data_IF_558752889529
#
_entry.id   IF_558752889529
#
_cell.length_a   1.000
_cell.length_b   1.000
_cell.length_c   1.000
_cell.angle_alpha   90.00
_cell.angle_beta   90.00
_cell.angle_gamma   90.00
#
_symmetry.space_group_name_H-M   'P 1'
#
loop_
_entity.id
_entity.type
_entity.pdbx_description
1 polymer ?
#
# COMPACT_ATOMS: atom_id res chain seq x y z
N UNK A 1 1.63 0.65 -0.89
CA UNK A 1 3.02 0.59 -1.83
C UNK A 1 3.10 1.18 -2.53
N UNK A 2 4.42 1.97 -3.79
CA UNK A 2 4.11 2.55 -5.09
C UNK A 2 5.24 1.72 -6.31
N UNK A 3 5.31 1.22 -7.04
CA UNK A 3 5.60 0.47 -7.90
C UNK A 3 6.46 -0.36 -7.31
N UNK A 4 6.19 -1.21 -6.21
CA UNK A 4 6.51 -2.31 -5.46
C UNK A 4 7.70 -1.87 -4.36
N UNK A 5 7.39 -0.51 -3.89
CA UNK A 5 8.17 0.06 -2.96
C UNK A 5 7.34 0.73 -1.72
N UNK A 6 7.73 0.80 -0.49
CA UNK A 6 7.40 1.74 0.26
C UNK A 6 7.46 3.33 0.57
N UNK A 7 6.18 3.45 0.74
CA UNK A 7 5.89 4.86 0.49
C UNK A 7 5.24 5.76 1.86
N UNK A 8 6.35 6.77 2.81
CA UNK A 8 5.49 7.28 3.75
C UNK A 8 4.75 7.97 3.81
N UNK A 9 4.14 8.24 2.64
CA UNK A 9 3.14 8.97 2.16
C UNK A 9 2.32 9.27 3.33
N UNK A 10 1.05 10.02 4.02
CA UNK A 10 0.48 10.16 4.72
C UNK A 10 -0.82 9.76 3.76
N UNK A 11 -1.60 8.90 3.94
CA UNK A 11 -3.08 8.57 2.87
C UNK A 11 -4.38 9.14 4.33
N UNK A 12 -4.99 9.78 3.39
CA UNK A 12 -6.46 10.60 4.52
C UNK A 12 -7.74 9.78 4.01
N UNK A 13 -8.35 9.11 4.85
CA UNK A 13 -9.25 8.34 4.21
C UNK A 13 -10.78 9.02 4.39
N UNK A 14 -11.28 9.37 3.64
CA UNK A 14 -12.79 10.46 3.74
C UNK A 14 -13.92 9.36 2.64
N UNK A 15 -14.97 9.36 2.90
CA UNK A 15 -15.98 8.57 2.55
C UNK A 15 -15.81 7.21 2.20
N UNK A 16 -14.88 6.29 2.66
CA UNK A 16 -14.05 5.29 2.35
C UNK A 16 -13.37 5.23 1.39
N UNK A 17 -12.54 6.59 1.00
CA UNK A 17 -11.67 6.59 -0.34
C UNK A 17 -10.75 7.20 0.34
N UNK A 18 -9.50 6.17 -0.19
CA UNK A 18 -7.92 6.61 -0.26
C UNK A 18 -7.81 7.99 -0.75
N UNK A 19 -7.30 9.53 -0.12
CA UNK A 19 -7.36 10.56 -0.43
C UNK A 19 -5.55 10.40 -0.51
N UNK A 20 -4.59 10.58 -1.46
CA UNK A 20 -3.21 11.06 -0.99
C UNK A 20 -2.84 12.31 -1.63
N UNK A 21 -1.85 12.29 -1.14
CA UNK A 21 -0.77 13.79 -1.85
C UNK A 21 -0.63 13.71 -3.16
N UNK A 22 -0.60 14.71 -3.72
CA UNK A 22 -0.15 14.73 -5.37
C UNK A 22 0.95 14.46 -5.61
N UNK A 23 2.10 14.33 -4.21
CA UNK A 23 3.39 13.90 -4.72
C UNK A 23 3.47 12.29 -5.11
N UNK A 24 2.17 11.60 -4.28
CA UNK A 24 2.26 10.36 -4.65
C UNK A 24 1.78 9.77 -6.59
N UNK A 25 0.93 10.41 -6.84
CA UNK A 25 0.68 10.60 -8.20
C UNK A 25 1.80 11.37 -9.02
N UNK A 26 2.66 12.13 -8.75
CA UNK A 26 3.77 12.08 -9.95
C UNK A 26 4.57 11.32 -9.84
N UNK A 27 4.73 9.88 -8.65
CA UNK A 27 5.83 9.15 -8.70
C UNK A 27 4.88 7.68 -8.92
N UNK A 28 4.10 7.45 -9.26
CA UNK A 28 2.92 6.46 -9.33
C UNK A 28 2.80 6.55 -10.77
N UNK A 29 2.04 7.55 -11.50
CA UNK A 29 1.83 8.19 -12.70
C UNK A 29 2.99 8.66 -13.46
N UNK A 30 3.99 9.00 -13.09
CA UNK A 30 4.91 9.88 -13.76
C UNK A 30 4.38 11.03 -13.97
N UNK A 31 3.08 11.61 -13.76
CA UNK A 31 2.22 12.93 -14.25
C UNK A 31 3.02 13.88 -13.67
N UNK A 32 2.51 15.09 -14.29
CA UNK A 32 3.18 16.33 -13.73
C UNK A 32 1.82 17.13 -13.02
N UNK A 33 1.88 17.26 -11.92
CA UNK A 33 1.09 18.26 -11.53
C UNK A 33 1.41 19.41 -11.18
N UNK A 34 0.59 20.49 -11.33
CA UNK A 34 0.01 21.59 -10.44
C UNK A 34 -1.52 21.58 -10.13
N UNK A 35 -1.11 22.63 -8.78
CA UNK A 35 -2.06 23.01 -8.34
C UNK A 35 -1.89 24.41 -7.54
N UNK A 36 -2.72 25.46 -7.57
CA UNK A 36 -3.33 26.33 -6.97
C UNK A 36 -4.38 27.32 -7.67
N UNK A 37 -4.48 28.79 -7.99
CA UNK A 37 -5.53 29.37 -8.69
C UNK A 37 -5.45 29.54 -10.01
N UNK A 38 -6.43 29.39 -10.94
CA UNK A 38 -6.72 29.54 -12.09
C UNK A 38 -7.02 31.06 -12.12
N UNK A 39 -5.70 31.37 -13.42
CA UNK A 39 -5.90 32.76 -13.68
C UNK A 39 -6.44 32.86 -15.00
N UNK A 40 -6.91 34.03 -15.11
CA UNK A 40 -8.06 34.45 -16.31
C UNK A 40 -7.55 34.13 -17.87
N UNK A 41 -5.95 33.44 -18.00
CA UNK A 41 -5.33 33.17 -19.48
C UNK A 41 -5.65 31.43 -19.06
N UNK A 42 -6.22 31.03 -18.27
CA UNK A 42 -6.34 29.45 -17.92
C UNK A 42 -4.82 28.67 -17.39
N UNK A 43 -3.88 29.53 -17.05
CA UNK A 43 -2.54 29.14 -16.29
C UNK A 43 -2.95 28.71 -14.56
N UNK A 44 -2.33 27.87 -14.09
CA UNK A 44 -2.52 27.74 -13.23
C UNK A 44 -1.56 28.19 -12.44
N UNK A 45 -1.46 29.20 -11.19
CA UNK A 45 -0.70 29.96 -10.32
C UNK A 45 -0.62 29.07 -8.99
N UNK A 46 0.56 29.14 -8.66
CA UNK A 46 0.55 28.51 -7.13
C UNK A 46 0.77 29.27 -6.18
N UNK A 47 0.17 28.47 -5.03
CA UNK A 47 0.44 29.61 -3.83
C UNK A 47 1.06 30.24 -2.92
N UNK A 48 1.16 31.56 -3.28
CA UNK A 48 2.23 32.52 -2.42
C UNK A 48 2.86 33.63 -3.82
N UNK A 49 2.27 32.78 -4.81
CA UNK A 49 2.33 33.96 -6.06
C UNK A 49 1.46 35.52 -5.49
N UNK A 50 2.41 36.91 -6.03
CA UNK A 50 1.20 38.03 -5.47
C UNK A 50 0.62 38.31 -6.74
N UNK A 51 -0.22 37.33 -7.45
CA UNK A 51 -1.54 37.56 -8.94
C UNK A 51 -2.39 36.04 -8.90
N UNK A 52 -2.43 35.74 -7.66
CA UNK A 52 -3.88 34.61 -7.81
C UNK A 52 -5.23 35.71 -7.44
N UNK A 53 -6.07 35.30 -7.73
CA UNK A 53 -7.69 35.92 -7.18
C UNK A 53 -7.70 34.53 -5.59
N UNK A 54 -7.92 35.67 -4.49
CA UNK A 54 -8.15 34.89 -3.79
C UNK A 54 -9.59 34.24 -3.46
N UNK A 55 -10.65 34.52 -3.80
CA UNK A 55 -11.72 34.23 -3.79
C UNK A 55 -11.94 32.68 -4.87
N UNK A 56 -11.53 32.41 -5.65
CA UNK A 56 -11.83 31.35 -6.12
C UNK A 56 -11.22 29.96 -5.60
N UNK A 57 -11.69 28.57 -5.60
CA UNK A 57 -11.40 27.73 -5.39
C UNK A 57 -10.28 27.18 -5.77
N UNK A 58 -9.23 26.56 -5.15
CA UNK A 58 -7.86 26.07 -5.93
C UNK A 58 -8.56 24.77 -6.71
N UNK A 59 -7.57 24.78 -7.60
CA UNK A 59 -7.48 23.69 -8.80
C UNK A 59 -6.95 22.66 -8.65
N UNK A 60 -5.87 21.87 -8.84
CA UNK A 60 -5.36 20.67 -8.88
C UNK A 60 -5.26 20.02 -10.29
N UNK A 61 -4.32 20.00 -11.18
CA UNK A 61 -4.01 20.00 -12.94
C UNK A 61 -2.86 18.38 -12.82
N UNK A 62 -3.41 17.45 -13.27
CA UNK A 62 -2.74 16.44 -13.28
C UNK A 62 -2.61 16.67 -14.58
N UNK A 63 -1.27 16.08 -15.39
CA UNK A 63 -1.23 15.92 -16.55
C UNK A 63 0.21 14.99 -17.35
N UNK A 64 0.20 14.39 -18.34
CA UNK A 64 1.02 13.48 -18.73
C UNK A 64 2.17 14.74 -19.77
N UNK A 65 3.10 14.19 -19.78
CA UNK A 65 4.33 15.36 -20.75
C UNK A 65 3.51 15.28 -22.17
N UNK A 66 2.97 14.27 -22.35
CA UNK A 66 2.99 14.22 -24.18
C UNK A 66 1.25 14.86 -24.04
N UNK A 67 0.50 15.14 -23.09
CA UNK A 67 -0.63 15.62 -23.12
C UNK A 67 -1.76 14.58 -23.39
N UNK A 68 -1.22 12.97 -23.38
CA UNK A 68 -2.33 11.69 -23.58
C UNK A 68 -3.54 12.04 -22.05
N UNK A 69 -3.36 12.59 -21.39
CA UNK A 69 -4.36 12.64 -20.08
C UNK A 69 -3.86 13.92 -18.93
N UNK A 70 -5.15 14.74 -18.96
CA UNK A 70 -5.05 16.30 -18.55
C UNK A 70 -6.19 16.00 -17.62
N UNK A 71 -6.24 16.13 -16.59
CA UNK A 71 -7.24 15.99 -15.14
C UNK A 71 -7.31 17.36 -14.76
N UNK A 72 -8.60 17.86 -14.45
CA UNK A 72 -8.43 19.02 -13.89
C UNK A 72 -9.45 19.01 -12.45
N UNK A 73 -9.44 19.13 -11.32
CA UNK A 73 -10.28 19.22 -10.13
C UNK A 73 -10.05 20.46 -9.60
N UNK A 74 -11.61 20.52 -8.74
CA UNK A 74 -11.45 21.82 -8.12
C UNK A 74 -11.86 21.48 -6.52
N UNK A 75 -10.86 21.83 -5.65
CA UNK A 75 -11.22 21.33 -4.35
C UNK A 75 -12.15 21.93 -3.81
N UNK A 76 -12.57 20.88 -2.96
CA UNK A 76 -13.96 20.76 -2.21
C UNK A 76 -15.39 20.19 -3.30
N UNK A 77 -15.26 20.34 -4.70
CA UNK A 77 -16.07 20.05 -5.71
C UNK A 77 -15.99 18.13 -6.40
N UNK A 78 -17.25 17.73 -6.31
CA UNK A 78 -16.90 16.13 -6.34
C UNK A 78 -16.96 15.74 -7.87
N UNK A 79 -16.45 17.34 -8.93
CA UNK A 79 -16.75 17.25 -10.46
C UNK A 79 -15.22 17.49 -10.47
N UNK A 80 -15.11 16.32 -11.74
CA UNK A 80 -13.33 16.40 -12.66
C UNK A 80 -13.43 17.17 -13.89
N UNK A 81 -12.66 17.74 -14.75
CA UNK A 81 -12.32 17.44 -15.93
C UNK A 81 -11.54 16.64 -16.59
N UNK A 82 -11.66 15.32 -17.48
CA UNK A 82 -10.89 14.93 -17.67
C UNK A 82 -10.89 14.79 -19.25
N UNK A 83 -9.89 15.23 -19.57
CA UNK A 83 -9.81 15.58 -21.08
C UNK A 83 -10.56 16.51 -21.83
N UNK A 84 -11.23 17.40 -21.22
CA UNK A 84 -12.40 18.15 -22.00
C UNK A 84 -14.08 17.85 -21.39
N UNK A 85 -13.83 16.33 -20.89
CA UNK A 85 -14.87 15.86 -20.11
C UNK A 85 -15.18 15.60 -18.42
N UNK A 86 -16.66 15.59 -18.62
CA UNK A 86 -16.67 16.32 -17.19
C UNK A 86 -17.29 14.48 -16.85
N UNK A 87 -16.56 14.19 -15.52
CA UNK A 87 -16.49 12.83 -14.65
C UNK A 87 -17.06 13.37 -13.01
N UNK A 88 -17.37 12.34 -12.80
CA UNK A 88 -17.71 12.79 -11.06
C UNK A 88 -16.54 11.83 -9.85
N UNK A 89 -16.46 12.64 -8.91
CA UNK A 89 -15.68 11.75 -7.69
C UNK A 89 -16.54 11.64 -7.05
N UNK A 90 -16.20 10.25 -6.43
CA UNK A 90 -16.45 9.81 -5.29
C UNK A 90 -16.60 10.71 -4.12
N UNK A 91 -15.30 11.40 -4.36
CA UNK A 91 -14.49 12.40 -3.01
C UNK A 91 -14.03 13.55 -3.45
N UNK A 92 -14.14 14.46 -2.68
CA UNK A 92 -13.75 15.71 -3.66
C UNK A 92 -11.98 16.00 -3.01
N UNK A 93 -11.16 16.53 -4.15
CA UNK A 93 -9.68 16.75 -3.46
C UNK A 93 -10.03 17.94 -2.08
N UNK A 94 -8.93 17.63 -1.32
CA UNK A 94 -8.96 18.21 -0.16
C UNK A 94 -7.07 18.77 -0.10
N UNK A 95 -7.14 19.95 0.53
CA UNK A 95 -5.75 21.44 1.14
C UNK A 95 -6.07 20.35 2.55
N UNK A 96 -5.12 19.81 2.71
CA UNK A 96 -4.49 19.12 4.30
C UNK A 96 -3.09 19.90 4.44
N UNK A 97 -2.49 20.21 5.94
CA UNK A 97 -1.68 20.47 6.40
C UNK A 97 -0.63 21.46 5.42
N UNK A 98 -1.27 22.21 4.50
CA UNK A 98 -0.64 22.80 3.11
C UNK A 98 -0.21 21.60 1.75
N UNK A 99 -0.73 20.49 2.02
CA UNK A 99 -0.66 19.56 0.64
C UNK A 99 -1.79 19.49 0.36
N UNK A 100 -1.74 19.34 -1.13
CA UNK A 100 -2.81 19.08 -1.89
C UNK A 100 -3.12 17.75 -1.91
N UNK A 101 -4.17 17.23 -1.37
CA UNK A 101 -4.64 15.69 -1.36
C UNK A 101 -5.64 15.49 -2.34
N UNK A 102 -5.41 14.15 -3.79
CA UNK A 102 -6.11 13.74 -4.28
C UNK A 102 -7.05 12.53 -4.39
N UNK A 103 -8.52 11.84 -4.97
CA UNK A 103 -8.68 10.77 -5.07
C UNK A 103 -7.87 9.57 -5.88
N UNK A 104 -7.25 8.69 -5.17
CA UNK A 104 -6.39 8.04 -5.42
C UNK A 104 -6.95 7.21 -6.90
N UNK A 105 -7.81 6.61 -6.30
CA UNK A 105 -8.97 5.91 -7.56
C UNK A 105 -8.58 6.39 -8.98
N UNK A 106 -9.54 7.14 -8.48
CA UNK A 106 -10.29 8.27 -9.83
C UNK A 106 -8.88 8.73 -10.35
N UNK A 107 -7.82 9.07 -10.06
CA UNK A 107 -6.99 9.77 -10.45
C UNK A 107 -5.90 8.53 -11.60
N UNK A 108 -5.71 7.48 -10.78
CA UNK A 108 -5.47 5.99 -11.29
C UNK A 108 -5.87 5.60 -12.39
N UNK A 109 -7.30 5.45 -12.13
CA UNK A 109 -8.31 5.18 -13.20
C UNK A 109 -7.92 5.43 -14.75
N UNK A 110 -7.52 7.35 -14.34
CA UNK A 110 -7.85 8.08 -15.76
C UNK A 110 -6.49 7.36 -16.46
N UNK A 111 -5.48 7.29 -15.78
CA UNK A 111 -4.09 7.19 -15.65
C UNK A 111 -3.72 5.74 -16.58
N UNK A 112 -4.88 4.77 -16.58
CA UNK A 112 -4.97 3.06 -16.65
C UNK A 112 -3.82 2.65 -15.77
N UNK A 113 -3.85 3.08 -14.61
CA UNK A 113 -3.03 2.36 -13.50
C UNK A 113 -4.12 1.52 -12.83
N UNK A 114 -3.88 0.18 -12.07
CA UNK A 114 -4.61 -0.50 -11.96
C UNK A 114 -4.47 -0.25 -10.26
N UNK A 115 -5.68 -0.37 -9.40
CA UNK A 115 -5.81 -0.30 -8.13
C UNK A 115 -6.33 -1.58 -7.30
N UNK A 116 -5.66 -2.28 -6.61
CA UNK A 116 -6.06 -3.35 -5.51
C UNK A 116 -6.62 -2.83 -4.40
N UNK A 117 -7.50 -3.43 -3.85
CA UNK A 117 -7.56 -3.49 -2.35
C UNK A 117 -8.15 -4.62 -1.97
N UNK A 118 -7.67 -5.27 -0.48
CA UNK A 118 -7.99 -6.00 0.46
C UNK A 118 -9.18 -6.22 0.79
N UNK A 119 -10.46 -6.84 0.58
CA UNK A 119 -12.00 -6.91 0.34
C UNK A 119 -11.74 -7.48 2.31
N UNK A 120 -12.40 -6.80 3.24
CA UNK A 120 -12.77 -6.92 4.50
C UNK A 120 -13.18 -8.43 4.36
N UNK A 121 -12.79 -9.27 5.55
CA UNK A 121 -13.72 -10.55 5.96
C UNK A 121 -13.71 -10.47 7.24
N UNK A 122 -14.62 -10.96 8.05
CA UNK A 122 -15.56 -11.57 9.58
C UNK A 122 -14.24 -11.13 10.52
N UNK A 123 -13.31 -10.99 10.43
CA UNK A 123 -12.11 -11.24 11.57
C UNK A 123 -11.08 -9.81 11.63
N UNK A 124 -11.51 -9.19 11.35
CA UNK A 124 -11.17 -7.60 11.12
C UNK A 124 -10.20 -7.19 12.53
N UNK A 125 -10.77 -6.91 13.54
CA UNK A 125 -10.65 -7.07 15.03
C UNK A 125 -9.27 -7.55 15.55
N UNK A 126 -8.42 -8.59 14.77
CA UNK A 126 -7.42 -9.22 15.07
C UNK A 126 -6.49 -8.48 14.33
N UNK A 127 -5.63 -8.45 14.81
CA UNK A 127 -3.88 -7.23 14.65
C UNK A 127 -3.20 -8.65 13.93
N UNK A 128 -3.47 -9.94 14.01
CA UNK A 128 -2.37 -10.98 13.99
C UNK A 128 -3.44 -11.47 12.24
N UNK A 129 -4.71 -11.59 12.06
CA UNK A 129 -5.21 -12.25 10.78
C UNK A 129 -5.37 -11.10 9.65
N UNK A 130 -4.51 -11.36 8.71
CA UNK A 130 -4.65 -11.03 7.01
C UNK A 130 -5.87 -10.40 6.61
N UNK A 131 -7.01 -10.83 7.59
CA UNK A 131 -8.27 -9.91 6.95
C UNK A 131 -8.50 -8.86 7.61
N UNK A 132 -7.67 -8.58 9.05
CA UNK A 132 -7.52 -6.82 9.38
C UNK A 132 -7.16 -5.52 8.59
N UNK A 133 -6.66 -6.03 7.60
CA UNK A 133 -6.07 -5.50 6.42
C UNK A 133 -7.56 -4.79 6.32
N UNK A 134 -9.08 -4.83 6.63
CA UNK A 134 -9.61 -4.24 6.35
C UNK A 134 -9.88 -2.80 7.00
N UNK A 135 -9.36 -2.51 7.78
CA UNK A 135 -9.25 -1.19 8.75
C UNK A 135 -8.41 -0.12 7.89
N UNK A 136 -7.32 -0.88 7.01
CA UNK A 136 -6.12 0.26 6.41
C UNK A 136 -6.13 -0.49 5.31
N UNK A 137 -6.64 -0.09 4.18
CA UNK A 137 -6.44 -0.99 3.01
C UNK A 137 -4.80 -0.44 2.47
N UNK A 138 -4.34 -1.72 1.97
CA UNK A 138 -2.88 -1.50 1.40
C UNK A 138 -3.50 -0.84 -0.30
N UNK A 139 -2.96 0.33 -0.48
CA UNK A 139 -2.87 0.59 -1.83
C UNK A 139 -1.96 0.90 -2.58
N UNK A 140 -2.14 0.04 -3.69
CA UNK A 140 -1.26 -0.64 -4.91
C UNK A 140 -1.28 -0.05 -5.85
N UNK A 141 -0.23 0.79 -6.41
CA UNK A 141 -0.87 1.08 -8.33
C UNK A 141 0.47 0.54 -8.82
N UNK A 142 -0.02 0.21 -10.36
CA UNK A 142 0.89 -1.00 -10.96
C UNK A 142 0.43 -0.39 -12.65
N UNK A 143 1.18 -0.75 -13.59
CA UNK A 143 1.31 0.24 -14.74
C UNK A 143 0.78 -0.68 -15.99
N UNK A 144 -0.08 -2.29 -15.59
CA UNK A 144 -0.76 -2.75 -16.46
C UNK A 144 -1.82 -3.53 -16.15
N UNK A 145 -2.56 -4.00 -17.19
CA UNK A 145 -3.64 -4.77 -17.04
C UNK A 145 -3.84 -6.40 -16.62
N UNK A 146 -2.49 -7.11 -16.50
CA UNK A 146 -2.11 -8.03 -16.06
C UNK A 146 -2.94 -8.18 -14.06
N UNK A 147 -3.57 -7.32 -13.74
CA UNK A 147 -4.65 -7.53 -12.55
C UNK A 147 -5.44 -8.74 -12.21
N UNK A 148 -5.57 -9.47 -12.85
CA UNK A 148 -5.77 -10.65 -12.61
C UNK A 148 -4.59 -11.36 -12.38
N UNK A 149 -3.68 -11.35 -11.49
CA UNK A 149 -3.00 -12.60 -11.22
C UNK A 149 -3.64 -13.52 -10.92
N UNK A 150 -3.65 -14.83 -11.90
CA UNK A 150 -4.26 -16.23 -11.31
C UNK A 150 -3.59 -16.25 -10.26
N UNK A 151 -4.61 -17.19 -9.61
CA UNK A 151 -4.66 -17.83 -8.08
C UNK A 151 -3.12 -17.86 -8.10
N UNK A 152 -2.14 -17.66 -6.77
CA UNK A 152 -1.33 -17.96 -6.83
C UNK A 152 -1.34 -19.90 -6.97
N UNK A 153 -0.69 -20.19 -7.90
CA UNK A 153 -0.46 -21.88 -7.83
C UNK A 153 0.39 -22.61 -6.84
N UNK A 154 -0.73 -23.87 -6.07
CA UNK A 154 0.15 -24.37 -4.94
C UNK A 154 1.86 -24.50 -4.42
N UNK A 155 2.40 -23.85 -5.75
CA UNK A 155 3.96 -23.99 -5.93
C UNK A 155 4.19 -22.75 -4.96
N UNK A 156 3.28 -21.66 -5.13
CA UNK A 156 4.19 -20.26 -4.85
C UNK A 156 3.70 -20.54 -3.09
N UNK A 157 2.83 -21.52 -2.70
CA UNK A 157 2.61 -21.63 -1.74
C UNK A 157 3.42 -22.47 -0.41
N UNK A 158 4.14 -23.49 -1.50
CA UNK A 158 5.31 -24.92 -1.18
C UNK A 158 6.29 -23.78 -1.12
N UNK A 159 6.84 -23.07 -1.92
CA UNK A 159 7.79 -22.43 -2.32
C UNK A 159 7.88 -21.24 -0.76
N UNK A 160 6.27 -20.77 -0.44
CA UNK A 160 6.91 -19.61 0.71
C UNK A 160 6.97 -20.11 1.75
N UNK A 161 6.39 -21.61 2.44
CA UNK A 161 6.60 -22.12 3.16
C UNK A 161 8.12 -22.76 3.42
N UNK A 162 8.64 -23.31 2.38
CA UNK A 162 10.20 -23.59 2.52
C UNK A 162 10.67 -22.30 2.99
N UNK A 163 10.25 -21.05 2.29
CA UNK A 163 11.39 -20.26 2.36
C UNK A 163 11.46 -19.78 3.89
N UNK A 164 9.87 -19.91 4.68
CA UNK A 164 9.80 -19.89 6.15
C UNK A 164 10.67 -20.81 7.24
N UNK A 165 10.32 -22.21 6.68
CA UNK A 165 11.13 -23.20 7.20
C UNK A 165 13.04 -22.82 6.77
N UNK A 166 13.42 -22.45 5.96
CA UNK A 166 14.62 -22.11 6.34
C UNK A 166 14.87 -20.73 6.95
N UNK A 167 13.99 -19.80 7.22
CA UNK A 167 14.27 -18.54 8.28
C UNK A 167 14.03 -19.41 9.62
N UNK A 168 13.10 -20.05 9.89
CA UNK A 168 13.11 -20.82 11.57
C UNK A 168 14.09 -21.10 11.34
N UNK A 169 14.53 -22.10 10.56
CA UNK A 169 16.52 -22.96 10.71
C UNK A 169 17.36 -22.25 11.32
N UNK A 170 17.79 -21.21 10.82
CA UNK A 170 18.68 -20.00 10.90
C UNK A 170 17.91 -19.89 12.44
N UNK A 171 17.24 -19.43 12.78
CA UNK A 171 16.62 -18.57 13.52
C UNK A 171 16.73 -19.38 14.85
N UNK A 172 16.76 -21.11 14.47
CA UNK A 172 16.76 -21.80 15.95
C UNK A 172 18.77 -22.06 16.00
N UNK A 173 19.05 -22.15 15.50
CA UNK A 173 20.56 -22.12 15.32
C UNK A 173 21.13 -21.05 15.72
N UNK A 174 20.95 -19.60 15.55
CA UNK A 174 20.79 -18.25 16.00
C UNK A 174 20.74 -18.27 17.40
N UNK A 175 19.97 -18.19 18.03
CA UNK A 175 19.45 -18.12 19.38
C UNK A 175 20.15 -19.70 20.38
N UNK A 176 20.36 -20.91 19.35
CA UNK A 176 21.16 -21.83 20.55
C UNK A 176 22.74 -21.86 20.01
N UNK A 177 23.27 -20.97 19.40
CA UNK A 177 24.77 -20.43 19.83
C UNK A 177 24.74 -19.26 19.91
N UNK A 178 23.91 -18.12 19.86
CA UNK A 178 24.25 -16.88 20.44
C UNK A 178 23.29 -15.94 21.39
N UNK A 179 22.16 -16.51 21.78
CA UNK A 179 21.27 -15.85 22.82
C UNK A 179 21.29 -16.76 23.85
N UNK A 180 21.95 -17.03 24.58
CA UNK A 180 21.89 -17.95 26.00
C UNK A 180 20.63 -18.13 26.60
N UNK A 181 19.32 -16.68 26.36
CA UNK A 181 18.13 -16.84 26.96
C UNK A 181 17.12 -17.62 26.96
N UNK A 182 17.01 -18.35 25.53
CA UNK A 182 16.31 -19.27 25.16
C UNK A 182 16.69 -20.31 24.66
N UNK A 183 16.05 -21.38 25.46
CA UNK A 183 16.61 -22.92 25.15
C UNK A 183 16.49 -23.72 23.77
N UNK A 184 17.05 -24.48 23.76
CA UNK A 184 16.25 -25.40 21.97
C UNK A 184 14.52 -25.57 22.43
N UNK A 185 14.24 -25.52 23.27
CA UNK A 185 12.56 -26.19 23.58
C UNK A 185 11.85 -25.46 24.01
N UNK A 186 12.45 -23.61 23.48
CA UNK A 186 10.87 -22.81 23.24
C UNK A 186 9.78 -23.20 22.59
N UNK A 187 8.17 -23.03 23.72
CA UNK A 187 7.45 -22.65 22.81
C UNK A 187 7.26 -22.32 21.34
N UNK A 188 8.06 -21.09 21.60
CA UNK A 188 7.71 -20.36 20.35
C UNK A 188 8.20 -21.22 18.97
N UNK A 189 8.76 -21.83 19.21
CA UNK A 189 9.58 -22.04 17.95
C UNK A 189 8.39 -23.24 17.36
N UNK A 190 8.11 -24.13 18.10
CA UNK A 190 6.82 -25.03 18.01
C UNK A 190 5.76 -24.08 17.35
N UNK A 191 5.49 -23.03 17.62
CA UNK A 191 4.27 -22.35 17.50
C UNK A 191 4.59 -21.32 16.07
N UNK A 192 5.39 -21.05 15.57
CA UNK A 192 6.12 -20.34 14.46
C UNK A 192 6.27 -21.98 13.27
N UNK A 193 6.18 -23.19 14.01
CA UNK A 193 6.20 -24.22 12.69
C UNK A 193 4.64 -24.42 12.55
N UNK A 194 4.27 -24.58 13.79
CA UNK A 194 2.79 -24.60 13.53
C UNK A 194 2.00 -23.85 12.21
N UNK A 195 2.55 -22.58 12.56
CA UNK A 195 1.83 -21.58 11.67
C UNK A 195 2.05 -21.92 10.40
N UNK A 196 3.36 -21.67 10.34
CA UNK A 196 3.90 -22.44 9.20
C UNK A 196 3.18 -23.02 8.23
N UNK A 197 3.24 -23.97 8.82
CA UNK A 197 2.25 -25.18 8.18
C UNK A 197 0.82 -25.16 8.31
N UNK A 198 -0.43 -24.29 8.58
CA UNK A 198 -1.23 -23.56 8.76
C UNK A 198 -1.10 -22.43 7.60
N UNK A 199 -0.36 -22.17 7.15
CA UNK A 199 -0.26 -20.76 6.16
C UNK A 199 -0.81 -20.86 5.05
N UNK A 200 -2.30 -20.05 4.31
CA UNK A 200 -3.36 -20.64 3.63
C UNK A 200 -3.59 -19.10 3.09
N UNK A 201 -3.84 -19.32 1.78
CA UNK A 201 -3.97 -18.30 0.62
C UNK A 201 -5.54 -17.93 0.98
N UNK A 202 -5.02 -16.48 1.28
CA UNK A 202 -6.32 -15.71 1.43
C UNK A 202 -6.97 -14.90 0.21
N UNK A 203 -6.17 -14.35 -0.70
CA UNK A 203 -6.52 -13.51 -1.69
C UNK A 203 -5.18 -12.95 -2.85
N UNK A 204 -5.69 -12.22 -3.87
CA UNK A 204 -4.87 -11.51 -4.52
C UNK A 204 -5.36 -10.11 -4.50
N UNK A 205 -4.84 -8.73 -4.37
CA UNK A 205 -4.32 -7.35 -4.73
C UNK A 205 -3.41 -7.36 -5.65
N UNK A 206 -3.98 -6.90 -7.24
CA UNK A 206 -3.08 -7.06 -7.91
C UNK A 206 -1.99 -8.13 -8.12
N UNK A 207 -0.81 -7.69 -7.96
CA UNK A 207 0.08 -9.00 -8.38
C UNK A 207 0.43 -9.80 -7.12
N UNK A 208 -0.22 -8.99 -6.10
CA UNK A 208 0.42 -9.55 -4.32
C UNK A 208 -0.66 -10.85 -4.10
N UNK A 209 0.06 -11.88 -3.83
CA UNK A 209 -0.84 -12.86 -2.95
C UNK A 209 -0.57 -13.05 -1.62
N UNK A 210 -1.71 -12.57 -0.79
CA UNK A 210 -2.07 -12.50 0.46
C UNK A 210 -2.15 -13.78 1.25
N UNK A 211 -1.11 -14.35 2.35
CA UNK A 211 -1.54 -15.56 3.08
C UNK A 211 -1.61 -14.91 4.37
N UNK A 212 -2.66 -15.66 4.55
CA UNK A 212 -2.57 -16.09 6.27
C UNK A 212 -0.76 -17.16 6.72
N UNK A 213 -0.57 -16.96 7.40
CA UNK A 213 0.43 -17.29 8.46
C UNK A 213 1.24 -17.07 9.45
N UNK A 214 2.92 -17.24 9.76
CA UNK A 214 3.15 -16.37 11.26
C UNK A 214 3.12 -15.27 10.88
N UNK A 215 3.03 -14.43 9.79
CA UNK A 215 2.81 -13.03 9.71
C UNK A 215 1.83 -12.99 8.79
N UNK A 216 0.72 -12.09 7.95
CA UNK A 216 0.07 -11.49 7.21
C UNK A 216 1.07 -11.49 6.63
N UNK A 217 1.23 -12.30 5.35
CA UNK A 217 1.85 -12.35 4.50
C UNK A 217 1.64 -11.76 3.02
N UNK A 218 2.47 -10.68 2.38
CA UNK A 218 2.16 -10.63 0.65
C UNK A 218 3.31 -10.96 0.10
N UNK A 219 3.34 -11.63 -0.70
CA UNK A 219 3.96 -12.30 -2.10
C UNK A 219 3.72 -11.66 -3.01
N UNK A 220 5.01 -10.90 -3.63
CA UNK A 220 5.10 -10.55 -5.32
C UNK A 220 5.01 -11.54 -6.01
N UNK A 221 4.31 -11.97 -6.53
CA UNK A 221 4.18 -13.42 -7.41
C UNK A 221 5.53 -13.47 -8.50
N UNK A 222 5.64 -12.33 -8.75
CA UNK A 222 6.42 -11.73 -10.28
C UNK A 222 8.32 -11.58 -9.67
N UNK A 223 8.38 -10.90 -8.85
CA UNK A 223 9.86 -10.73 -8.10
C UNK A 223 10.07 -12.14 -6.89
N UNK A 224 8.94 -12.37 -6.68
CA UNK A 224 9.32 -13.45 -5.57
C UNK A 224 9.85 -12.58 -3.67
N UNK A 225 9.66 -11.43 -3.87
CA UNK A 225 9.97 -10.92 -2.69
C UNK A 225 8.83 -10.75 -1.72
N UNK A 226 9.00 -11.15 0.17
CA UNK A 226 8.23 -11.37 0.76
C UNK A 226 8.10 -9.89 1.40
N UNK A 227 6.67 -9.93 1.81
CA UNK A 227 6.73 -8.42 2.57
C UNK A 227 5.98 -9.07 3.73
N UNK A 228 6.17 -8.93 5.41
CA UNK A 228 5.45 -9.32 6.21
C UNK A 228 4.64 -7.85 7.00
N UNK A 229 3.29 -8.26 7.25
CA UNK A 229 2.27 -6.81 7.56
C UNK A 229 2.15 -7.51 9.43
N UNK A 230 2.56 -6.54 10.28
CA UNK A 230 2.32 -6.26 11.76
C UNK A 230 1.71 -5.83 12.12
N UNK A 231 1.50 -5.61 13.41
CA UNK A 231 0.69 -4.44 14.48
C UNK A 231 1.09 -4.42 15.96
N UNK A 232 2.23 -3.44 15.78
CA UNK A 232 3.30 -3.46 16.92
C UNK A 232 2.32 -2.66 18.22
N UNK A 233 2.13 -2.71 19.47
CA UNK A 233 1.89 -2.36 20.47
C UNK A 233 2.56 -1.07 20.39
N UNK A 234 2.19 0.46 20.40
CA UNK A 234 2.49 1.37 20.71
C UNK A 234 3.20 2.46 19.28
N UNK A 235 3.49 1.49 17.82
CA UNK A 235 4.32 1.48 17.14
C UNK A 235 3.45 1.35 15.82
N UNK A 236 1.91 1.74 15.86
CA UNK A 236 1.53 1.89 14.71
C UNK A 236 1.41 0.55 14.21
N UNK A 237 0.91 0.25 13.00
CA UNK A 237 0.40 -0.88 11.87
C UNK A 237 2.13 -0.78 10.68
N UNK A 238 2.83 -1.50 10.65
CA UNK A 238 4.31 -2.08 10.13
C UNK A 238 4.38 -3.11 8.88
N UNK A 239 4.88 -2.76 8.06
CA UNK A 239 5.31 -3.62 6.50
C UNK A 239 6.45 -3.50 6.37
N UNK A 240 7.15 -4.75 6.25
CA UNK A 240 8.80 -4.49 5.72
C UNK A 240 8.83 -5.62 4.61
N UNK A 241 9.88 -5.69 3.83
CA UNK A 241 10.49 -6.38 3.20
C UNK A 241 11.13 -7.89 3.93
N UNK A 242 10.53 -8.75 4.22
CA UNK A 242 10.86 -9.93 5.03
C UNK A 242 12.20 -10.51 4.05
N UNK A 243 12.99 -10.43 5.21
CA UNK A 243 14.37 -11.29 4.77
C UNK A 243 14.72 -12.90 5.46
N UNK A 244 13.66 -13.35 4.81
CA UNK A 244 14.29 -14.88 4.71
C UNK A 244 15.45 -15.58 5.44
N UNK A 245 16.72 -15.05 5.05
CA UNK A 245 18.18 -15.26 5.62
C UNK A 245 18.61 -14.49 6.90
N UNK A 246 17.67 -14.03 7.15
CA UNK A 246 17.86 -12.71 8.82
C UNK A 246 17.09 -14.00 9.51
N UNK A 247 18.62 -13.92 10.45
CA UNK A 247 18.19 -15.27 11.59
C UNK A 247 16.71 -14.35 12.87
N UNK A 248 16.56 -13.06 12.89
CA UNK A 248 15.29 -12.13 13.83
C UNK A 248 14.27 -12.05 12.64
N UNK A 249 14.22 -12.45 11.80
CA UNK A 249 12.65 -12.56 11.06
C UNK A 249 11.65 -12.70 11.82
N UNK A 250 11.80 -13.58 12.73
CA UNK A 250 10.12 -14.19 13.58
C UNK A 250 10.65 -13.36 15.30
N UNK A 251 11.21 -12.78 15.19
CA UNK A 251 11.39 -12.26 16.75
C UNK A 251 10.06 -11.44 17.32
N UNK A 252 10.12 -10.76 16.39
CA UNK A 252 8.99 -9.07 16.67
C UNK A 252 7.95 -9.79 17.33
N UNK A 253 7.00 -10.81 16.88
CA UNK A 253 5.79 -11.84 17.60
C UNK A 253 6.11 -12.12 18.20
N UNK A 254 7.30 -13.20 18.31
CA UNK A 254 7.14 -14.81 18.95
C UNK A 254 8.35 -14.58 20.08
N UNK A 255 8.90 -13.45 20.09
CA UNK A 255 9.41 -13.70 21.13
C UNK A 255 9.24 -11.88 21.78
N UNK A 256 8.71 -11.22 21.51
CA UNK A 256 8.58 -9.89 22.64
C UNK A 256 8.09 -9.99 23.91
N UNK A 257 8.95 -9.67 24.77
CA UNK A 257 8.06 -9.91 26.51
C UNK A 257 7.69 -8.32 26.91
#
# INVERSE_FOLDING_TARGET
MLNGEFSDAHVIMKNDRALVPVSVIRQTCGADVLWGYQAGNGDIISYGSNNGSSNLPPIIKIHNKDGSMDIKMTVGQTSADVNGKTETLDTPPVIANNTAYVPLRFVCDCFGKVIGSLPAGQDAGDPKSAKSLAFNPIVWVDDSEKTNAAKPTDATLTWLKAQMNQALTSLKKYRGAILEDTGPNDPAFSQIADDINNTYYVGNVGRYALYQGPYPTLVDVNSKTIYFYTVGSGSGWRIWQANMNDPETFMLYYFAS
#
